data_IF_232526676723
#
_entry.id   IF_232526676723
#
_cell.length_a   1.000
_cell.length_b   1.000
_cell.length_c   1.000
_cell.angle_alpha   90.00
_cell.angle_beta   90.00
_cell.angle_gamma   90.00
#
_symmetry.space_group_name_H-M   'P 1'
#
loop_
_entity.id
_entity.type
_entity.pdbx_description
1 polymer ?
#
# COMPACT_ATOMS: atom_id res chain seq x y z
N UNK A 1 59.78 26.11 6.30
CA UNK A 1 59.36 24.87 6.13
C UNK A 1 60.47 23.57 5.62
N UNK A 2 61.05 23.06 5.56
CA UNK A 2 61.56 22.35 5.37
C UNK A 2 61.36 21.11 4.25
N UNK A 3 61.81 21.03 2.98
CA UNK A 3 61.08 20.29 1.81
C UNK A 3 61.12 18.59 2.44
N UNK A 4 61.50 18.54 3.64
CA UNK A 4 61.19 17.28 4.08
C UNK A 4 60.20 17.24 4.90
N UNK A 5 59.96 18.31 5.41
CA UNK A 5 58.43 18.51 6.47
C UNK A 5 57.52 18.75 5.57
N UNK A 6 57.53 18.94 4.45
CA UNK A 6 56.55 19.09 3.25
C UNK A 6 56.07 17.84 2.90
N UNK A 7 56.76 17.39 2.33
CA UNK A 7 56.61 15.33 2.28
C UNK A 7 56.51 15.07 3.13
N UNK A 8 56.33 14.92 4.42
CA UNK A 8 55.83 14.43 5.29
C UNK A 8 54.55 14.59 5.96
N UNK A 9 54.64 15.65 5.53
CA UNK A 9 52.88 16.12 5.83
C UNK A 9 51.90 15.61 4.77
N UNK A 10 52.01 15.63 3.75
CA UNK A 10 51.59 14.89 2.03
C UNK A 10 51.21 13.79 2.31
N UNK A 11 52.37 12.86 2.87
CA UNK A 11 52.14 10.92 2.75
C UNK A 11 51.59 10.67 4.16
N UNK A 12 51.01 11.99 5.32
CA UNK A 12 50.68 11.74 6.17
C UNK A 12 49.34 12.06 5.67
N UNK A 13 48.71 12.99 4.78
CA UNK A 13 47.87 13.23 4.64
C UNK A 13 46.97 12.21 3.34
N UNK A 14 47.61 12.05 2.20
CA UNK A 14 47.48 10.68 1.50
C UNK A 14 47.34 9.52 2.24
N UNK A 15 47.84 9.03 3.76
CA UNK A 15 47.98 7.85 3.93
C UNK A 15 46.11 7.80 4.93
N UNK A 16 45.64 9.51 4.86
CA UNK A 16 44.62 9.52 5.77
C UNK A 16 43.22 9.70 4.83
N UNK A 17 43.61 9.56 3.68
CA UNK A 17 42.27 9.99 2.80
C UNK A 17 41.34 8.76 2.11
N UNK A 18 41.94 7.31 2.38
CA UNK A 18 40.78 6.31 1.83
C UNK A 18 39.91 6.22 2.81
N UNK A 19 39.54 6.54 4.01
CA UNK A 19 38.71 6.44 4.79
C UNK A 19 37.57 7.04 4.89
N UNK A 20 37.30 8.19 3.84
CA UNK A 20 35.80 8.69 3.34
C UNK A 20 35.55 8.17 2.55
N UNK A 21 34.63 7.08 3.17
CA UNK A 21 33.69 6.51 2.90
C UNK A 21 32.70 7.58 1.79
N UNK A 22 32.59 7.14 -0.06
CA UNK A 22 31.27 8.16 -0.17
C UNK A 22 30.19 7.39 0.51
N UNK A 23 29.80 7.91 0.90
CA UNK A 23 28.09 7.80 1.61
C UNK A 23 27.64 8.35 0.66
N UNK A 24 27.42 8.19 -0.16
CA UNK A 24 26.23 8.39 -1.49
C UNK A 24 24.75 8.93 -0.80
N UNK A 25 24.74 10.48 -0.88
CA UNK A 25 23.86 11.25 0.15
C UNK A 25 22.32 10.04 0.00
N UNK A 26 21.73 9.05 1.14
CA UNK A 26 20.81 8.37 0.99
C UNK A 26 19.72 9.46 0.41
N UNK A 27 19.18 9.33 -0.62
CA UNK A 27 18.18 9.43 -0.75
C UNK A 27 16.84 9.70 0.04
N UNK A 28 16.27 10.68 0.29
CA UNK A 28 15.05 10.03 1.16
C UNK A 28 13.99 8.85 0.70
N UNK A 29 14.35 7.89 1.09
CA UNK A 29 13.52 6.38 0.96
C UNK A 29 12.09 7.06 -0.13
N UNK A 30 11.75 6.84 -0.78
CA UNK A 30 10.80 6.68 -1.38
C UNK A 30 9.50 5.84 -1.11
N UNK A 31 8.80 6.99 -0.27
CA UNK A 31 6.96 5.99 0.26
C UNK A 31 6.41 5.86 -0.65
N UNK A 32 5.95 4.39 -0.86
CA UNK A 32 5.03 3.99 -2.13
C UNK A 32 3.45 3.82 -1.37
N UNK A 33 2.87 4.97 -1.48
CA UNK A 33 1.29 5.00 -1.28
C UNK A 33 0.34 3.94 -2.37
N UNK A 34 -0.09 3.40 -0.82
CA UNK A 34 -0.89 2.23 -1.27
C UNK A 34 -2.63 2.33 -1.37
N UNK A 35 -3.47 2.54 -2.19
CA UNK A 35 -5.01 2.88 -1.79
C UNK A 35 -5.56 1.44 -1.87
N UNK A 36 -6.48 1.11 -0.41
CA UNK A 36 -7.13 0.21 -0.51
C UNK A 36 -8.57 0.07 -0.03
N UNK A 37 -9.82 -0.16 -1.03
CA UNK A 37 -10.72 0.22 -0.79
C UNK A 37 -12.10 -1.02 -0.59
N UNK A 38 -12.92 -1.13 0.05
CA UNK A 38 -13.72 -1.98 0.24
C UNK A 38 -15.35 -1.70 0.77
N UNK A 39 -16.18 -2.87 -0.05
CA UNK A 39 -17.50 -2.61 -0.01
C UNK A 39 -17.97 -2.75 1.28
N UNK A 40 -18.52 -1.77 2.08
CA UNK A 40 -18.98 -1.90 3.08
C UNK A 40 -18.90 -0.57 3.84
N UNK A 41 -19.43 0.13 5.03
CA UNK A 41 -20.11 1.30 5.81
C UNK A 41 -18.68 1.34 6.89
N UNK A 42 -18.83 0.18 7.54
CA UNK A 42 -17.96 0.76 8.44
C UNK A 42 -17.13 -0.66 9.47
N UNK A 43 -16.83 -0.99 8.41
CA UNK A 43 -15.49 -2.26 9.10
C UNK A 43 -14.13 -2.47 8.72
N UNK A 44 -13.12 -2.55 9.21
CA UNK A 44 -11.53 -2.99 8.21
C UNK A 44 -12.16 -4.62 7.98
N UNK A 45 -11.61 -4.66 6.68
CA UNK A 45 -11.97 -5.35 5.82
C UNK A 45 -10.92 -6.73 6.72
N UNK A 46 -11.73 -8.23 7.19
CA UNK A 46 -10.60 -9.44 7.96
C UNK A 46 -9.79 -9.73 7.15
N UNK A 47 -9.46 -9.09 6.02
CA UNK A 47 -8.46 -9.34 5.13
C UNK A 47 -7.38 -8.23 5.04
N UNK A 48 -7.43 -7.56 5.78
CA UNK A 48 -6.67 -6.52 6.03
C UNK A 48 -5.19 -6.92 6.55
N UNK A 49 -5.53 -7.03 8.11
CA UNK A 49 -4.18 -7.36 8.36
C UNK A 49 -3.32 -8.71 8.12
N UNK A 50 -3.87 -9.36 7.00
CA UNK A 50 -3.22 -10.26 6.52
C UNK A 50 -2.47 -10.45 5.04
N UNK A 51 -3.01 -9.13 4.96
CA UNK A 51 -2.49 -8.33 3.50
C UNK A 51 -1.21 -7.66 4.26
N UNK A 52 -1.57 -7.24 5.26
CA UNK A 52 -0.09 -6.50 5.74
C UNK A 52 0.97 -7.37 6.11
N UNK A 53 0.82 -8.28 6.59
CA UNK A 53 1.44 -9.47 7.16
C UNK A 53 2.10 -9.66 5.54
N UNK A 54 1.86 -10.00 4.98
CA UNK A 54 2.19 -10.56 3.57
C UNK A 54 2.88 -9.87 2.88
N UNK A 55 2.80 -8.08 3.01
CA UNK A 55 4.22 -7.22 2.13
C UNK A 55 5.10 -7.45 3.19
N UNK A 56 4.83 -7.13 4.40
CA UNK A 56 6.09 -7.05 5.06
C UNK A 56 6.90 -8.46 4.99
N UNK A 57 6.37 -9.48 4.89
CA UNK A 57 7.53 -10.73 4.43
C UNK A 57 8.00 -10.91 3.42
N UNK A 58 7.11 -10.00 2.30
CA UNK A 58 7.88 -9.13 1.28
C UNK A 58 8.87 -8.22 0.93
N UNK A 59 9.16 -7.92 2.47
CA UNK A 59 10.09 -6.44 2.63
C UNK A 59 9.37 -5.08 2.12
N UNK A 60 8.18 -5.52 2.36
CA UNK A 60 7.49 -3.51 2.59
C UNK A 60 6.89 -3.78 3.82
N UNK A 61 7.45 -2.50 4.16
CA UNK A 61 6.81 -1.73 5.67
C UNK A 61 6.34 -0.44 5.51
N UNK A 62 5.27 -0.44 6.12
CA UNK A 62 4.75 0.84 6.29
C UNK A 62 4.90 1.57 7.54
N UNK A 63 5.16 2.90 7.22
CA UNK A 63 5.97 4.40 7.19
C UNK A 63 7.63 4.10 6.42
N UNK A 64 7.90 3.24 6.15
CA UNK A 64 9.65 2.70 5.76
C UNK A 64 9.56 2.97 4.48
N UNK A 65 8.83 2.39 3.37
CA UNK A 65 8.88 2.08 1.93
C UNK A 65 7.59 2.18 1.56
N UNK A 66 6.20 1.95 2.42
CA UNK A 66 5.18 1.64 2.10
C UNK A 66 4.01 2.60 2.91
N UNK A 67 3.07 3.21 2.03
CA UNK A 67 1.88 3.63 3.12
C UNK A 67 0.20 2.95 2.59
N UNK A 68 -0.34 2.38 3.33
CA UNK A 68 -1.38 1.85 3.01
C UNK A 68 -2.55 3.00 3.34
N UNK A 69 -3.55 3.18 2.54
CA UNK A 69 -4.54 3.94 2.97
C UNK A 69 -5.78 3.30 2.58
N UNK A 70 -6.50 2.75 3.63
CA UNK A 70 -7.85 2.23 4.04
C UNK A 70 -8.78 2.71 4.37
N UNK A 71 -10.23 2.79 2.68
CA UNK A 71 -11.30 2.97 2.78
C UNK A 71 -12.38 2.33 2.84
N UNK A 72 -13.50 2.94 3.54
CA UNK A 72 -14.85 2.30 3.06
C UNK A 72 -15.36 2.82 1.92
N UNK A 73 -16.80 2.69 1.79
CA UNK A 73 -17.95 3.61 1.27
C UNK A 73 -17.82 4.58 2.29
N UNK A 74 -18.62 5.63 1.71
CA UNK A 74 -18.56 6.70 2.46
C UNK A 74 -20.11 6.71 2.96
N UNK A 75 -20.77 6.53 2.27
CA UNK A 75 -22.28 6.13 2.77
C UNK A 75 -23.47 5.30 2.14
N UNK A 76 -24.37 5.14 2.45
CA UNK A 76 -25.56 4.01 2.27
C UNK A 76 -25.80 4.26 0.75
N UNK A 77 -25.62 5.18 -0.12
CA UNK A 77 -26.31 6.02 -1.21
C UNK A 77 -24.60 5.16 -2.17
N UNK A 78 -23.40 4.94 -1.70
CA UNK A 78 -22.12 4.58 -2.63
C UNK A 78 -22.50 3.40 -2.01
N UNK A 79 -22.99 2.71 -1.33
CA UNK A 79 -23.09 1.56 -1.28
C UNK A 79 -24.22 0.30 -1.84
N UNK A 80 -25.29 1.41 -2.03
CA UNK A 80 -26.47 1.22 -3.14
C UNK A 80 -26.07 0.98 -4.61
N UNK A 81 -25.24 2.29 -5.17
CA UNK A 81 -24.92 2.35 -6.43
C UNK A 81 -23.40 1.36 -6.43
N UNK A 82 -22.89 0.60 -5.64
CA UNK A 82 -21.39 -0.08 -5.77
C UNK A 82 -22.09 -1.59 -5.78
N UNK A 83 -23.77 -2.01 -5.31
CA UNK A 83 -24.27 -3.17 -5.08
C UNK A 83 -25.61 -3.21 -5.81
N UNK A 84 -25.26 -3.34 -7.38
CA UNK A 84 -26.67 -3.47 -8.33
C UNK A 84 -27.55 -4.27 -8.54
N UNK A 85 -27.38 -5.53 -7.45
CA UNK A 85 -28.16 -6.92 -7.01
C UNK A 85 -30.39 -6.08 -6.70
N UNK A 86 -30.22 -5.42 -6.66
CA UNK A 86 -31.60 -4.90 -5.87
C UNK A 86 -32.36 -3.86 -6.58
N UNK A 87 -32.49 -3.91 -7.85
CA UNK A 87 -33.41 -2.83 -7.88
C UNK A 87 -33.97 -3.21 -9.48
N UNK A 88 -34.50 -4.51 -9.58
CA UNK A 88 -35.51 -4.90 -10.71
C UNK A 88 -36.30 -6.49 -10.29
N UNK A 89 -36.93 -6.57 -9.27
CA UNK A 89 -37.54 -7.55 -9.33
C UNK A 89 -38.99 -6.43 -8.73
N UNK A 90 -39.63 -6.50 -9.54
CA UNK A 90 -41.22 -5.68 -9.39
C UNK A 90 -41.98 -6.76 -8.41
N UNK A 91 -42.09 -6.26 -6.75
CA UNK A 91 -42.90 -6.84 -5.61
C UNK A 91 -43.84 -7.19 -5.71
N UNK A 92 -44.53 -7.13 -7.03
CA UNK A 92 -46.11 -7.46 -7.23
C UNK A 92 -46.51 -8.07 -8.78
N UNK A 93 -45.91 -8.89 -9.16
CA UNK A 93 -46.13 -9.94 -9.99
C UNK A 93 -46.21 -11.30 -9.00
N UNK A 94 -47.46 -11.54 -9.18
CA UNK A 94 -48.42 -12.34 -8.70
C UNK A 94 -47.85 -13.84 -9.72
N UNK A 95 -47.41 -14.93 -9.63
CA UNK A 95 -47.60 -15.60 -10.62
C UNK A 95 -48.78 -16.43 -11.19
N UNK A 96 -49.09 -16.05 -12.37
CA UNK A 96 -49.76 -17.00 -13.13
C UNK A 96 -50.04 -18.36 -12.70
N UNK A 97 -51.17 -18.14 -12.45
CA UNK A 97 -51.11 -19.94 -12.26
C UNK A 97 -51.99 -20.82 -13.12
N UNK A 98 -50.34 -21.40 -13.91
CA UNK A 98 -50.60 -22.15 -14.52
C UNK A 98 -50.48 -23.62 -14.43
N UNK A 99 -51.98 -24.13 -13.74
CA UNK A 99 -51.75 -25.73 -14.22
C UNK A 99 -50.76 -26.50 -14.46
N UNK A 100 -49.92 -27.18 -13.90
CA UNK A 100 -49.50 -28.40 -14.27
C UNK A 100 -50.26 -29.50 -14.59
N UNK A 101 -50.87 -29.79 -15.75
CA UNK A 101 -51.50 -30.98 -16.17
C UNK A 101 -50.05 -31.77 -16.36
N UNK A 102 -49.64 -32.64 -15.92
CA UNK A 102 -48.99 -33.66 -16.22
C UNK A 102 -49.33 -34.32 -17.31
N UNK A 103 -48.98 -35.14 -18.01
CA UNK A 103 -49.45 -35.86 -19.25
C UNK A 103 -47.93 -36.80 -19.36
#
# INVERSE_FOLDING_TARGET
MSRRGFVLIWLLLAAFLPAVSLTGAQQPKKIWRIGSFHVGLDHVPPSFPALREALKALGYEEGKNIHLDWRNLPDEEAARRSSPITTTLPSSAEPPLLMWTRS
#
